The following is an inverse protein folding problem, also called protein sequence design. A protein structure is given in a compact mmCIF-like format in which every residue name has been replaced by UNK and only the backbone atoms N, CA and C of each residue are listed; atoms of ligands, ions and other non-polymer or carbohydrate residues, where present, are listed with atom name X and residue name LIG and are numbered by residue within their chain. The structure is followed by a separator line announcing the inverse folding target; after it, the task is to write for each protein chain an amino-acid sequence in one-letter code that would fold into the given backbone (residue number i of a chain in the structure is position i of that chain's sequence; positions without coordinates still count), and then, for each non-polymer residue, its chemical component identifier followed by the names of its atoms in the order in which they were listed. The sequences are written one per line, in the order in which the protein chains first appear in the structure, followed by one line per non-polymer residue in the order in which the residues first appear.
data_IF_745430375664
#
_entry.id   IF_745430375664
#
_cell.length_a   1.000
_cell.length_b   1.000
_cell.length_c   1.000
_cell.angle_alpha   90.00
_cell.angle_beta   90.00
_cell.angle_gamma   90.00
#
_symmetry.space_group_name_H-M   'P 1'
#
loop_
_entity.id
_entity.type
_entity.pdbx_description
1 polymer ?
#
# COMPACT_ATOMS: atom_id res chain seq x y z
N UNK A 1 1.95 -20.87 12.70
CA UNK A 1 2.33 -19.44 12.67
C UNK A 1 2.06 -18.60 13.59
N UNK A 2 2.93 -17.45 14.08
CA UNK A 2 2.62 -16.16 14.74
C UNK A 2 1.47 -15.63 13.75
N UNK A 3 0.26 -14.94 14.72
CA UNK A 3 -0.48 -13.67 13.91
C UNK A 3 0.55 -12.52 13.85
N UNK A 4 1.16 -11.70 13.62
CA UNK A 4 2.05 -11.33 14.24
C UNK A 4 1.92 -9.87 13.07
N UNK A 5 1.31 -10.18 12.15
CA UNK A 5 1.48 -9.71 10.90
C UNK A 5 0.11 -8.34 10.84
N UNK A 6 0.68 -6.88 10.43
CA UNK A 6 -0.31 -6.22 10.28
C UNK A 6 -0.82 -6.00 9.06
N UNK A 7 -1.76 -5.30 8.12
CA UNK A 7 -1.65 -4.85 6.71
C UNK A 7 -2.49 -3.54 6.49
N UNK A 8 -1.51 -2.75 6.11
CA UNK A 8 -2.55 -1.77 6.12
C UNK A 8 -2.51 -1.56 4.41
N UNK A 9 -4.11 -1.26 3.96
CA UNK A 9 -4.80 -0.69 2.94
C UNK A 9 -4.79 0.40 2.41
N UNK A 10 -3.76 0.73 1.31
CA UNK A 10 -3.89 2.58 1.24
C UNK A 10 -4.96 2.68 0.22
N UNK A 11 -6.30 2.72 0.58
CA UNK A 11 -7.58 4.10 -0.68
C UNK A 11 -7.83 5.15 -0.39
N UNK A 12 -7.34 6.18 0.38
CA UNK A 12 -7.30 7.61 0.38
C UNK A 12 -6.99 8.33 -0.78
N UNK A 13 -6.61 7.70 -1.51
CA UNK A 13 -6.33 8.77 -2.85
C UNK A 13 -7.57 9.27 -3.62
N UNK A 14 -7.81 10.32 -4.12
CA UNK A 14 -8.87 10.92 -4.44
C UNK A 14 -9.19 10.56 -6.16
N UNK A 15 -8.24 9.65 -6.85
CA UNK A 15 -8.55 9.20 -8.27
C UNK A 15 -8.37 10.83 -9.25
N UNK A 16 -7.72 11.81 -8.59
CA UNK A 16 -8.59 12.78 -9.42
C UNK A 16 -8.35 12.72 -11.04
N UNK A 17 -6.89 11.46 -11.48
CA UNK A 17 -6.72 11.23 -12.93
C UNK A 17 -7.70 10.60 -13.88
N UNK A 18 -8.65 9.99 -13.33
CA UNK A 18 -9.42 9.44 -13.95
C UNK A 18 -11.70 9.69 -13.74
N UNK A 19 -11.42 10.63 -13.11
CA UNK A 19 -13.09 10.96 -13.19
C UNK A 19 -13.74 10.26 -12.59
N UNK A 20 -15.27 11.24 -12.37
CA UNK A 20 -16.26 10.18 -11.52
C UNK A 20 -15.87 9.75 -10.55
N UNK A 21 -16.79 8.05 -10.05
CA UNK A 21 -16.03 7.65 -9.46
C UNK A 21 -15.09 7.14 -8.40
N UNK A 22 -15.05 7.33 -7.02
CA UNK A 22 -13.26 7.14 -6.76
C UNK A 22 -12.98 5.57 -7.57
N UNK A 23 -11.65 5.50 -7.29
CA UNK A 23 -11.38 4.42 -7.90
C UNK A 23 -11.43 2.98 -7.18
N UNK A 24 -11.40 3.17 -6.32
CA UNK A 24 -11.47 2.29 -5.06
C UNK A 24 -12.48 1.40 -5.01
N UNK A 25 -13.87 2.09 -5.86
CA UNK A 25 -14.66 1.90 -5.38
C UNK A 25 -15.79 1.07 -6.19
N UNK A 26 -14.97 1.38 -7.50
CA UNK A 26 -15.40 1.04 -9.07
C UNK A 26 -15.68 -0.72 -9.14
N UNK A 27 -16.25 -1.42 -9.19
CA UNK A 27 -16.55 -2.84 -9.03
C UNK A 27 -15.98 -3.42 -10.38
N UNK A 28 -14.95 -4.61 -10.16
CA UNK A 28 -14.25 -5.36 -11.16
C UNK A 28 -15.62 -7.08 -10.73
N UNK A 29 -16.26 -7.31 -12.35
CA UNK A 29 -17.16 -8.55 -12.24
C UNK A 29 -17.97 -8.42 -10.78
N UNK A 30 -18.37 -7.27 -10.91
CA UNK A 30 -19.58 -6.77 -9.43
C UNK A 30 -19.19 -6.12 -8.36
N UNK A 31 -18.26 -6.66 -7.86
CA UNK A 31 -17.44 -6.29 -6.49
C UNK A 31 -16.64 -5.14 -6.90
N UNK A 32 -16.31 -4.18 -5.52
CA UNK A 32 -15.86 -3.18 -5.67
C UNK A 32 -14.43 -3.21 -5.25
N UNK A 33 -13.03 -2.57 -6.08
CA UNK A 33 -11.73 -2.89 -5.88
C UNK A 33 -11.21 -3.17 -4.69
N UNK A 34 -11.36 -2.08 -3.66
CA UNK A 34 -10.83 -2.24 -2.42
C UNK A 34 -10.98 -3.33 -1.76
N UNK A 35 -12.56 -4.24 -2.12
CA UNK A 35 -12.58 -5.35 -1.75
C UNK A 35 -12.15 -6.57 -1.80
N UNK A 36 -11.67 -6.11 -2.99
CA UNK A 36 -10.69 -7.47 -3.75
C UNK A 36 -8.98 -7.71 -3.55
N UNK A 37 -8.90 -6.27 -2.96
CA UNK A 37 -7.51 -5.75 -2.46
C UNK A 37 -7.34 -5.98 -0.88
N UNK A 38 -8.62 -6.22 -0.01
CA UNK A 38 -8.40 -6.57 1.43
C UNK A 38 -8.40 -7.80 1.06
N UNK A 39 -9.25 -8.94 0.98
CA UNK A 39 -9.72 -10.19 0.49
C UNK A 39 -8.55 -11.27 1.00
N UNK A 40 -7.22 -10.80 0.24
CA UNK A 40 -5.43 -11.58 0.44
C UNK A 40 -5.08 -11.51 1.75
N UNK A 41 -5.65 -10.24 2.68
CA UNK A 41 -4.98 -10.00 3.63
C UNK A 41 -5.72 -10.36 4.58
N UNK A 42 -7.38 -9.96 4.62
CA UNK A 42 -8.03 -10.97 5.31
C UNK A 42 -8.45 -11.97 5.67
N UNK A 43 -7.90 -12.98 4.76
CA UNK A 43 -8.10 -14.13 4.99
C UNK A 43 -6.73 -15.02 4.96
N UNK A 44 -5.52 -14.23 5.39
CA UNK A 44 -4.38 -14.41 5.18
C UNK A 44 -4.10 -15.32 7.00
N UNK A 45 -3.72 -16.34 7.29
CA UNK A 45 -3.78 -16.72 8.42
C UNK A 45 -2.22 -15.76 9.18
N UNK A 46 -1.51 -15.53 8.99
CA UNK A 46 -0.97 -14.81 9.60
C UNK A 46 -0.60 -13.33 9.85
N UNK A 47 -1.85 -12.40 9.43
CA UNK A 47 -2.62 -11.11 9.34
C UNK A 47 -2.99 -11.61 10.82
N UNK A 48 -2.98 -10.52 11.82
CA UNK A 48 -3.95 -10.34 12.69
C UNK A 48 -5.06 -9.05 12.62
N UNK A 49 -4.05 -8.20 12.03
CA UNK A 49 -5.54 -6.81 11.52
C UNK A 49 -4.83 -6.58 10.45
N UNK A 50 -6.21 -5.87 9.67
CA UNK A 50 -5.87 -5.10 8.60
C UNK A 50 -6.75 -3.79 8.78
N UNK A 51 -5.86 -2.89 8.57
CA UNK A 51 -6.28 -1.30 8.61
C UNK A 51 -6.67 -0.35 7.01
N UNK A 52 -7.55 -0.27 7.10
CA UNK A 52 -8.03 0.41 5.62
C UNK A 52 -8.00 1.40 5.56
N UNK A 53 -7.29 2.33 4.95
CA UNK A 53 -6.87 4.23 5.18
C UNK A 53 -8.05 4.42 3.66
N UNK A 54 -8.90 5.11 4.18
CA UNK A 54 -10.02 5.88 3.40
C UNK A 54 -9.99 7.22 3.41
N UNK A 55 -10.49 7.64 2.28
CA UNK A 55 -10.30 9.53 2.66
C UNK A 55 -11.16 9.58 3.85
N UNK A 56 -11.26 10.93 4.72
CA UNK A 56 -11.70 11.49 5.09
C UNK A 56 -12.92 11.18 5.69
N UNK A 57 -13.52 11.45 4.99
CA UNK A 57 -15.12 11.61 4.69
C UNK A 57 -15.56 10.45 4.58
N UNK A 58 -14.78 9.34 3.67
CA UNK A 58 -15.45 8.02 3.81
C UNK A 58 -14.99 7.31 4.91
N UNK A 59 -13.83 7.48 5.87
CA UNK A 59 -13.90 6.92 6.82
C UNK A 59 -14.65 7.41 8.09
N UNK A 60 -15.07 8.62 8.13
CA UNK A 60 -15.86 9.25 8.79
C UNK A 60 -18.09 8.58 8.56
N UNK A 61 -18.17 8.23 7.45
CA UNK A 61 -19.19 7.74 6.92
C UNK A 61 -18.78 6.26 5.95
N UNK A 62 -18.51 5.52 6.33
CA UNK A 62 -18.06 4.54 5.44
C UNK A 62 -19.14 4.21 4.47
N UNK A 63 -18.86 3.49 2.86
CA UNK A 63 -20.03 2.83 2.16
C UNK A 63 -20.31 1.65 2.92
N UNK A 64 -21.69 1.61 2.30
CA UNK A 64 -22.82 0.32 3.24
C UNK A 64 -21.99 -1.03 3.27
N UNK A 65 -21.20 -1.73 2.27
CA UNK A 65 -20.55 -2.50 1.99
C UNK A 65 -19.22 -2.45 2.53
N UNK A 66 -18.21 -1.48 3.12
CA UNK A 66 -17.42 -1.50 4.45
C UNK A 66 -17.66 -1.51 5.61
N UNK A 67 -18.90 -0.73 5.72
CA UNK A 67 -19.42 -0.78 7.29
C UNK A 67 -19.77 -2.13 7.92
N UNK A 68 -20.50 -2.75 7.06
CA UNK A 68 -20.49 -4.70 7.38
C UNK A 68 -19.20 -5.48 7.41
N UNK A 69 -18.15 -4.63 7.39
CA UNK A 69 -17.18 -5.78 7.57
C UNK A 69 -16.33 -4.92 8.71
N UNK A 70 -16.57 -4.12 9.36
CA UNK A 70 -15.89 -3.07 10.29
C UNK A 70 -16.35 -4.62 11.45
N UNK A 71 -15.33 -4.56 12.07
CA UNK A 71 -15.03 -5.77 13.05
C UNK A 71 -14.07 -6.00 13.69
N UNK A 72 -13.86 -7.06 14.13
CA UNK A 72 -12.46 -7.59 14.32
C UNK A 72 -11.40 -8.33 13.49
N UNK A 73 -10.44 -7.88 13.06
CA UNK A 73 -8.94 -7.59 12.60
C UNK A 73 -9.29 -6.80 11.14
N UNK A 74 -10.55 -6.21 11.31
CA UNK A 74 -10.53 -4.71 10.22
C UNK A 74 -10.77 -3.33 11.00
N UNK A 75 -10.00 -2.47 10.48
CA UNK A 75 -9.96 -0.83 11.19
C UNK A 75 -10.24 0.23 10.19
N UNK A 76 -11.13 1.02 10.19
CA UNK A 76 -10.74 1.94 9.34
C UNK A 76 -10.57 3.44 9.63
N UNK A 77 -9.67 4.01 8.76
CA UNK A 77 -8.65 5.20 9.37
C UNK A 77 -8.69 6.28 8.53
N UNK A 78 -8.74 7.49 8.41
CA UNK A 78 -8.99 8.52 7.79
C UNK A 78 -7.70 8.58 7.16
N UNK A 79 -7.03 9.01 5.81
CA UNK A 79 -5.85 9.39 5.43
C UNK A 79 -5.59 10.31 5.32
N UNK A 80 -4.10 11.16 4.62
CA UNK A 80 -3.82 12.41 5.01
C UNK A 80 -3.84 12.68 3.57
N UNK A 81 -3.09 13.80 3.04
CA UNK A 81 -3.15 14.30 1.78
C UNK A 81 -2.03 13.22 1.06
N UNK A 82 -0.94 13.21 1.42
CA UNK A 82 0.39 12.17 0.93
C UNK A 82 -0.18 10.74 1.67
N UNK A 83 0.56 9.70 0.41
CA UNK A 83 0.37 8.49 0.65
C UNK A 83 1.13 8.10 1.67
N UNK A 84 2.54 8.86 2.13
CA UNK A 84 3.12 8.81 3.17
C UNK A 84 2.11 8.98 4.65
N UNK A 85 1.16 9.91 4.33
CA UNK A 85 0.79 10.50 5.61
C UNK A 85 -0.41 9.47 5.75
N UNK A 86 -0.93 8.53 4.83
CA UNK A 86 -1.78 7.94 4.93
C UNK A 86 -1.23 6.49 5.28
N UNK A 87 0.01 5.85 4.96
CA UNK A 87 0.69 5.18 5.93
C UNK A 87 1.39 5.20 7.19
N UNK A 88 1.36 6.26 7.55
CA UNK A 88 1.64 7.13 9.23
C UNK A 88 0.19 6.48 9.37
N UNK A 89 -1.16 7.21 9.15
CA UNK A 89 -2.32 7.14 10.03
C UNK A 89 -2.27 5.32 10.33
N UNK A 90 -2.27 4.80 9.30
CA UNK A 90 -2.33 3.23 9.05
C UNK A 90 -1.52 2.14 10.15
N UNK A 91 -0.44 2.86 10.46
CA UNK A 91 0.83 2.04 11.13
C UNK A 91 0.68 3.05 12.36
N UNK A 92 -0.08 3.81 12.98
CA UNK A 92 -1.25 4.41 14.46
C UNK A 92 -1.80 3.55 14.72
N UNK A 93 -2.40 2.74 13.96
CA UNK A 93 -3.86 2.42 14.32
C UNK A 93 -3.39 0.45 14.38
N UNK A 94 -2.34 0.17 13.84
CA UNK A 94 -2.01 -1.10 14.17
C UNK A 94 -1.70 -1.82 15.54
N UNK A 95 -2.20 -2.60 16.06
CA UNK A 95 -2.16 -3.19 17.46
C UNK A 95 -0.44 -3.53 17.87
N UNK A 96 0.41 -3.63 19.10
CA UNK A 96 1.92 -3.19 19.19
C UNK A 96 2.09 -4.93 19.25
N UNK A 97 1.33 -5.95 18.50
CA UNK A 97 1.43 -7.27 18.42
C UNK A 97 1.63 -6.94 16.67
N UNK A 98 1.51 -6.75 16.01
CA UNK A 98 1.83 -6.78 14.83
C UNK A 98 3.15 -5.99 14.37
N UNK A 99 4.37 -6.77 14.68
CA UNK A 99 5.73 -6.72 14.50
C UNK A 99 5.99 -6.65 12.88
N UNK A 100 5.35 -7.26 12.33
CA UNK A 100 5.38 -6.79 10.75
C UNK A 100 4.19 -6.32 9.99
N UNK A 101 4.37 -5.22 9.28
CA UNK A 101 3.58 -4.27 8.65
C UNK A 101 3.60 -4.59 7.28
N UNK A 102 2.89 -4.46 6.38
CA UNK A 102 2.29 -4.99 4.89
C UNK A 102 1.62 -3.29 4.72
N UNK A 103 2.22 -2.90 3.47
CA UNK A 103 1.69 -1.49 3.01
C UNK A 103 0.98 -2.61 1.73
N UNK A 104 -0.11 -1.73 1.14
CA UNK A 104 -0.36 -2.66 -0.01
C UNK A 104 -1.18 -1.11 -0.63
N UNK A 105 -1.60 -1.08 -1.85
CA UNK A 105 -2.64 -0.24 -2.73
C UNK A 105 -3.75 -0.82 -2.44
N UNK A 106 -4.67 -0.22 -2.46
CA UNK A 106 -6.29 -0.45 -2.33
C UNK A 106 -6.99 -0.60 -3.83
N UNK A 107 -6.17 0.09 -4.77
CA UNK A 107 -6.49 -0.86 -6.09
C UNK A 107 -5.78 -1.13 -6.86
N UNK A 108 -5.04 -1.89 -6.09
CA UNK A 108 -4.41 -3.28 -6.80
C UNK A 108 -4.96 -4.60 -6.18
N UNK A 109 -6.25 -5.11 -7.18
CA UNK A 109 -6.96 -6.24 -6.65
C UNK A 109 -6.95 -7.43 -7.05
N UNK A 110 -5.10 -7.76 -7.13
CA UNK A 110 -5.00 -9.23 -7.70
C UNK A 110 -3.75 -9.76 -7.31
N UNK A 111 -3.57 -9.36 -5.74
CA UNK A 111 -2.49 -9.40 -5.18
C UNK A 111 -2.10 -11.53 -4.71
N UNK A 112 -1.00 -12.13 -5.33
CA UNK A 112 -1.06 -13.34 -5.37
C UNK A 112 -0.46 -13.77 -3.67
N UNK A 113 -1.13 -14.70 -3.23
CA UNK A 113 -0.66 -15.11 -1.77
C UNK A 113 0.69 -15.63 -1.64
N UNK A 114 1.61 -16.42 -2.74
CA UNK A 114 2.70 -16.40 -2.70
C UNK A 114 3.93 -14.94 -1.90
N UNK A 115 3.19 -14.02 -2.97
CA UNK A 115 3.94 -12.96 -2.75
C UNK A 115 3.91 -12.39 -1.65
N UNK A 116 2.72 -12.26 -1.10
CA UNK A 116 2.44 -11.93 0.52
C UNK A 116 3.34 -13.07 1.18
N UNK A 117 3.07 -14.14 0.96
CA UNK A 117 3.80 -15.13 1.89
C UNK A 117 5.61 -14.62 1.91
N UNK A 118 6.15 -14.27 0.48
CA UNK A 118 7.43 -14.35 0.75
C UNK A 118 7.96 -12.75 0.82
N UNK A 119 6.93 -11.70 1.17
CA UNK A 119 7.14 -10.36 1.84
C UNK A 119 7.22 -10.80 3.57
N UNK A 120 6.35 -11.25 3.67
CA UNK A 120 6.13 -11.44 5.35
C UNK A 120 7.91 -12.25 5.60
N UNK A 121 7.85 -13.36 4.92
CA UNK A 121 9.22 -14.06 5.35
C UNK A 121 10.44 -13.09 5.03
N UNK A 122 10.98 -12.27 4.58
CA UNK A 122 12.00 -11.02 4.02
C UNK A 122 11.77 -10.51 5.51
N UNK A 123 10.42 -9.80 5.47
CA UNK A 123 10.08 -8.75 6.80
C UNK A 123 10.39 -9.35 7.63
N UNK A 124 10.33 -10.82 8.33
CA UNK A 124 10.32 -11.35 9.96
C UNK A 124 11.93 -11.40 9.80
N UNK A 125 12.99 -11.53 8.91
CA UNK A 125 14.45 -11.72 8.74
C UNK A 125 15.19 -10.41 9.06
N UNK A 126 14.13 -9.16 9.35
CA UNK A 126 14.64 -7.73 9.75
C UNK A 126 14.86 -6.64 8.56
N UNK A 127 14.52 -7.52 7.20
CA UNK A 127 14.35 -6.96 5.69
C UNK A 127 13.38 -6.02 5.46
N UNK A 128 13.59 -5.21 4.62
CA UNK A 128 12.54 -4.03 3.98
C UNK A 128 11.99 -5.14 2.79
N UNK A 129 11.03 -5.37 2.67
CA UNK A 129 10.42 -5.75 1.23
C UNK A 129 9.69 -5.63 0.24
N UNK A 130 9.80 -5.54 -1.41
CA UNK A 130 9.24 -4.84 -2.46
C UNK A 130 8.82 -6.04 -3.30
N UNK A 131 7.62 -6.27 -3.89
CA UNK A 131 6.96 -6.84 -4.68
C UNK A 131 7.43 -6.33 -5.64
N UNK A 132 7.57 -6.49 -6.94
CA UNK A 132 8.47 -5.92 -7.89
C UNK A 132 8.21 -6.80 -9.75
N UNK A 133 8.39 -5.93 -10.41
CA UNK A 133 8.61 -6.57 -11.63
C UNK A 133 9.44 -6.14 -12.58
N UNK A 134 10.64 -6.88 -12.98
CA UNK A 134 11.23 -6.43 -13.99
C UNK A 134 10.37 -4.85 -15.09
N UNK A 135 11.60 -4.17 -15.66
CA UNK A 135 11.19 -2.97 -16.11
C UNK A 135 11.03 -3.66 -17.81
N UNK A 136 9.73 -3.61 -18.72
CA UNK A 136 10.39 -4.14 -19.73
C UNK A 136 9.95 -2.96 -20.78
N UNK A 137 9.78 -1.65 -20.52
CA UNK A 137 9.33 -0.81 -21.38
C UNK A 137 10.64 0.34 -21.23
N UNK A 138 11.37 1.09 -22.66
CA UNK A 138 12.31 1.69 -22.81
C UNK A 138 12.42 2.66 -22.32
N UNK A 139 13.09 2.91 -21.35
CA UNK A 139 13.04 4.48 -20.27
C UNK A 139 14.05 5.49 -20.64
N UNK A 140 12.89 6.75 -21.38
CA UNK A 140 14.28 7.73 -21.36
C UNK A 140 14.40 8.80 -20.66
N UNK A 141 15.69 9.33 -20.31
CA UNK A 141 16.11 10.09 -19.34
C UNK A 141 15.47 11.79 -20.00
N UNK A 142 14.64 12.30 -19.54
CA UNK A 142 14.56 13.75 -20.20
C UNK A 142 16.06 14.42 -19.88
N UNK A 143 16.22 15.70 -20.97
CA UNK A 143 16.91 16.56 -20.38
C UNK A 143 16.79 17.85 -19.24
N UNK A 144 17.78 17.84 -18.42
CA UNK A 144 16.96 18.74 -17.64
C UNK A 144 16.77 20.28 -17.79
N UNK A 145 17.09 20.83 -18.80
CA UNK A 145 16.87 22.38 -18.98
C UNK A 145 15.86 22.04 -20.58
N UNK A 146 15.35 20.96 -20.41
CA UNK A 146 14.28 21.19 -22.02
C UNK A 146 13.70 19.55 -21.73
N UNK A 147 12.78 19.75 -21.05
CA UNK A 147 12.04 18.42 -20.38
C UNK A 147 11.13 17.86 -21.52
N UNK A 148 10.98 18.41 -22.75
CA UNK A 148 10.48 17.39 -24.06
C UNK A 148 11.52 17.45 -24.59
N UNK A 149 13.46 17.49 -24.21
CA UNK A 149 13.95 16.61 -25.05
C UNK A 149 15.00 15.62 -24.60
N UNK A 150 15.22 14.27 -25.09
CA UNK A 150 15.77 12.99 -24.69
C UNK A 150 17.13 13.04 -24.60
N UNK A 151 17.74 12.99 -23.14
CA UNK A 151 19.27 13.72 -22.76
C UNK A 151 19.62 11.63 -23.08
N UNK A 152 19.49 10.88 -22.53
CA UNK A 152 19.84 9.38 -22.77
C UNK A 152 18.46 8.14 -22.95
N UNK A 153 18.65 7.19 -23.00
CA UNK A 153 17.98 5.87 -22.74
C UNK A 153 18.76 4.99 -21.80
N UNK A 154 17.94 4.88 -20.61
CA UNK A 154 18.58 4.53 -19.64
C UNK A 154 18.74 3.01 -19.51
N UNK A 155 19.42 2.51 -19.44
CA UNK A 155 19.70 1.12 -19.50
C UNK A 155 18.91 0.09 -18.24
N UNK A 156 17.85 -0.72 -18.76
CA UNK A 156 16.89 -0.92 -17.90
C UNK A 156 17.00 -2.60 -17.30
N UNK A 157 18.33 -2.92 -17.63
CA UNK A 157 18.39 -4.49 -17.45
C UNK A 157 18.45 -4.67 -15.21
N UNK A 158 18.77 -3.31 -14.89
CA UNK A 158 18.79 -3.05 -13.23
C UNK A 158 17.49 -2.36 -12.87
N UNK A 159 16.53 -2.22 -13.51
CA UNK A 159 15.51 -1.55 -13.31
C UNK A 159 14.48 -1.93 -13.27
N UNK A 160 13.47 -2.32 -11.59
CA UNK A 160 12.62 -2.61 -11.51
C UNK A 160 11.00 -1.84 -11.51
N UNK A 161 10.30 -1.70 -11.26
CA UNK A 161 8.92 -1.44 -11.30
C UNK A 161 8.14 -1.82 -10.20
N UNK A 162 8.41 -1.03 -8.71
CA UNK A 162 7.80 -1.47 -8.31
C UNK A 162 6.15 -1.71 -7.79
N UNK A 163 5.98 -2.84 -7.09
CA UNK A 163 4.70 -3.04 -6.77
C UNK A 163 4.23 -2.74 -5.47
N UNK A 164 3.08 -3.55 -4.96
CA UNK A 164 2.68 -3.89 -3.83
C UNK A 164 1.91 -5.43 -3.54
N UNK A 165 2.21 -5.97 -2.62
CA UNK A 165 2.54 -5.33 -0.89
C UNK A 165 4.07 -5.02 -0.17
N UNK A 166 4.66 -4.00 0.04
CA UNK A 166 5.76 -3.72 0.67
C UNK A 166 5.78 -3.97 2.20
N UNK A 167 6.66 -5.27 2.61
CA UNK A 167 6.95 -5.44 3.74
C UNK A 167 7.84 -5.09 4.22
N UNK A 168 7.81 -4.23 5.96
CA UNK A 168 8.83 -4.02 6.70
C UNK A 168 8.49 -4.55 7.78
N UNK A 169 9.57 -4.89 8.82
CA UNK A 169 9.81 -4.58 10.03
C UNK A 169 9.03 -3.66 10.74
N UNK A 170 8.10 -3.69 11.84
CA UNK A 170 7.42 -2.57 12.47
C UNK A 170 8.33 -1.47 12.45
N UNK A 171 9.62 -1.44 13.58
CA UNK A 171 10.64 -0.57 13.78
C UNK A 171 11.11 0.40 12.94
N UNK A 172 11.01 -0.36 11.92
CA UNK A 172 12.27 -0.07 10.98
C UNK A 172 11.05 0.63 10.39
N UNK A 173 10.09 0.87 9.67
CA UNK A 173 8.89 1.77 9.23
C UNK A 173 8.60 2.88 10.11
N UNK A 174 8.70 2.63 11.64
CA UNK A 174 8.34 3.82 12.20
C UNK A 174 9.55 4.70 12.11
N UNK A 175 10.65 4.48 12.12
CA UNK A 175 12.19 5.19 12.06
C UNK A 175 11.95 6.05 10.57
N UNK A 176 11.75 5.11 9.54
CA UNK A 176 11.65 5.41 8.27
C UNK A 176 10.67 7.27 8.42
N UNK A 177 9.22 6.97 9.38
CA UNK A 177 8.39 7.64 8.56
C UNK A 177 8.50 8.75 9.79
N UNK A 178 9.51 8.64 11.17
CA UNK A 178 10.19 9.63 11.77
C UNK A 178 10.96 10.85 11.15
N UNK A 179 11.91 9.83 10.59
CA UNK A 179 12.94 10.71 9.69
C UNK A 179 12.30 11.83 8.18
N UNK A 180 11.29 11.12 7.72
CA UNK A 180 10.54 11.83 6.83
C UNK A 180 9.84 12.89 7.16
N UNK A 181 9.28 13.48 8.19
CA UNK A 181 9.04 14.26 8.86
C UNK A 181 10.50 15.35 8.99
N UNK A 182 11.33 15.00 8.98
CA UNK A 182 12.61 16.26 9.02
C UNK A 182 13.26 16.30 7.84
N UNK A 183 13.47 15.54 7.07
CA UNK A 183 14.15 15.01 5.56
C UNK A 183 13.56 15.59 4.41
N UNK A 184 11.42 15.65 4.17
CA UNK A 184 11.04 15.82 3.00
C UNK A 184 10.74 14.85 2.24
N UNK A 185 11.66 13.42 2.24
CA UNK A 185 11.74 12.56 1.51
C UNK A 185 10.32 11.71 1.25
N UNK A 186 9.97 11.92 0.32
CA UNK A 186 8.32 10.72 -0.32
C UNK A 186 8.78 9.05 -0.80
N UNK A 187 8.32 8.44 0.00
CA UNK A 187 8.28 7.20 -0.31
C UNK A 187 8.06 6.71 -1.60
#
# INVERSE_FOLDING_TARGET
MPRDVGAIVVAAGRGARVGGAPKQYRPVAGVPLVLRALRPFTAHPDVAQVVLVLPPADAAAPPAFLAKLRGEGLVLVPGGEERSDSVAAGLAALGRECTVVLVHDGARPFVDRAVIDEVIRHARQGEGAIAAVPLSDTVKEADAGEPNRVARTVPRERLWRAQTPQGFPRELLVRAHGRAGLDGAAF
#
